data_IF_822932128673
#
_entry.id   IF_822932128673
#
_cell.length_a   1.000
_cell.length_b   1.000
_cell.length_c   1.000
_cell.angle_alpha   90.00
_cell.angle_beta   90.00
_cell.angle_gamma   90.00
#
_symmetry.space_group_name_H-M   'P 1'
#
loop_
_entity.id
_entity.type
_entity.pdbx_description
1 polymer ?
#
# COMPACT_ATOMS: atom_id res chain seq x y z
N UNK A 1 -12.52 -8.48 -17.95
CA UNK A 1 -11.67 -8.73 -15.93
C UNK A 1 -12.09 -8.64 -14.84
N UNK A 2 -13.29 -8.30 -14.59
CA UNK A 2 -13.73 -8.51 -13.61
C UNK A 2 -15.42 -9.42 -13.60
N UNK A 3 -15.47 -10.62 -12.94
CA UNK A 3 -16.86 -11.33 -13.12
C UNK A 3 -17.10 -11.94 -11.59
N UNK A 4 -17.86 -11.03 -10.89
CA UNK A 4 -18.05 -11.62 -9.51
C UNK A 4 -19.32 -12.55 -9.46
N UNK A 5 -19.77 -13.80 -10.35
CA UNK A 5 -20.19 -15.12 -10.15
C UNK A 5 -19.24 -16.27 -9.39
N UNK A 6 -18.32 -15.73 -9.78
CA UNK A 6 -17.27 -16.88 -9.40
C UNK A 6 -17.22 -17.15 -8.23
N UNK A 7 -17.43 -16.06 -7.09
CA UNK A 7 -17.65 -16.18 -5.89
C UNK A 7 -18.58 -16.90 -5.08
N UNK A 8 -19.63 -17.38 -6.30
CA UNK A 8 -20.50 -18.41 -5.41
C UNK A 8 -19.68 -20.17 -5.85
N UNK A 9 -19.27 -19.87 -6.53
CA UNK A 9 -18.97 -21.57 -7.12
C UNK A 9 -17.37 -21.69 -5.92
N UNK A 10 -16.44 -20.65 -5.85
CA UNK A 10 -15.05 -21.23 -4.48
C UNK A 10 -15.77 -21.60 -3.62
N UNK A 11 -15.58 -22.95 -2.87
CA UNK A 11 -16.06 -23.38 -1.82
C UNK A 11 -14.83 -23.12 -0.69
N UNK A 12 -15.43 -23.24 0.33
CA UNK A 12 -15.12 -23.23 1.47
C UNK A 12 -14.14 -24.83 2.20
N UNK A 13 -12.51 -24.76 2.06
CA UNK A 13 -12.13 -25.54 2.20
C UNK A 13 -11.85 -25.64 3.86
N UNK A 14 -12.39 -26.72 4.25
CA UNK A 14 -12.35 -26.51 5.92
C UNK A 14 -11.20 -27.32 6.54
N UNK A 15 -10.87 -28.26 5.92
CA UNK A 15 -9.46 -28.71 6.20
C UNK A 15 -7.98 -27.90 6.20
N UNK A 16 -8.04 -27.18 4.88
CA UNK A 16 -6.95 -26.37 5.01
C UNK A 16 -7.36 -25.23 5.28
N UNK A 17 -8.45 -24.52 5.85
CA UNK A 17 -8.31 -23.60 6.98
C UNK A 17 -8.44 -24.16 8.55
N UNK A 18 -8.33 -25.20 8.98
CA UNK A 18 -7.97 -25.54 10.32
C UNK A 18 -6.62 -25.80 10.28
N UNK A 19 -5.96 -26.81 8.99
CA UNK A 19 -4.61 -26.32 9.25
C UNK A 19 -4.07 -25.16 9.12
N UNK A 20 -4.03 -24.38 8.55
CA UNK A 20 -3.68 -22.63 8.53
C UNK A 20 -3.99 -22.01 9.43
N UNK A 21 -5.39 -22.31 10.43
CA UNK A 21 -5.49 -21.67 11.79
C UNK A 21 -4.87 -22.35 12.60
N UNK A 22 -4.43 -23.67 12.77
CA UNK A 22 -3.44 -24.52 13.74
C UNK A 22 -2.09 -24.03 13.48
N UNK A 23 -1.56 -23.45 12.78
CA UNK A 23 -0.25 -23.16 12.20
C UNK A 23 -0.27 -21.54 12.67
N UNK A 24 -1.47 -20.71 12.46
CA UNK A 24 -1.37 -19.63 12.95
C UNK A 24 -1.06 -19.13 14.80
N UNK A 25 -2.32 -20.14 15.21
CA UNK A 25 -2.06 -20.48 16.94
C UNK A 25 -0.95 -20.29 17.31
N UNK A 26 -0.12 -21.66 16.19
CA UNK A 26 1.57 -21.97 16.81
C UNK A 26 2.34 -20.67 16.72
N UNK A 27 2.27 -20.41 15.59
CA UNK A 27 3.95 -19.58 14.89
C UNK A 27 3.26 -18.04 14.69
N UNK A 28 1.92 -17.58 14.72
CA UNK A 28 1.71 -15.81 14.67
C UNK A 28 2.46 -15.14 15.42
N UNK A 29 2.45 -15.11 16.95
CA UNK A 29 2.43 -14.60 17.72
C UNK A 29 1.93 -12.96 17.76
N UNK A 30 3.21 -12.03 17.15
CA UNK A 30 3.00 -10.81 17.18
C UNK A 30 2.17 -10.47 15.33
N UNK A 31 2.39 -11.74 14.94
CA UNK A 31 1.52 -11.33 13.20
C UNK A 31 -0.03 -11.55 13.26
N UNK A 32 -0.23 -12.09 14.38
CA UNK A 32 -1.29 -12.55 15.13
C UNK A 32 -2.60 -11.39 14.58
N UNK A 33 -3.84 -11.60 13.61
CA UNK A 33 -4.54 -10.59 12.82
C UNK A 33 -5.59 -10.60 14.75
N UNK A 34 -5.74 -9.28 13.98
CA UNK A 34 -6.65 -8.07 15.18
C UNK A 34 -8.05 -9.55 15.53
N UNK A 35 -8.02 -8.59 17.18
CA UNK A 35 -9.65 -9.77 17.42
C UNK A 35 -10.55 -9.96 17.44
N UNK A 36 -10.75 -8.93 16.06
CA UNK A 36 -11.99 -8.69 15.22
C UNK A 36 -12.86 -9.85 14.30
N UNK A 37 -11.34 -10.68 13.90
CA UNK A 37 -11.51 -11.90 13.06
C UNK A 37 -11.66 -12.90 13.88
N UNK A 38 -11.63 -12.58 15.80
CA UNK A 38 -12.02 -13.82 16.19
C UNK A 38 -13.53 -14.17 16.28
N UNK A 39 -14.11 -12.90 15.52
CA UNK A 39 -15.86 -13.32 15.51
C UNK A 39 -15.86 -13.57 14.27
N UNK A 40 -15.11 -13.29 13.01
CA UNK A 40 -15.11 -14.02 11.74
C UNK A 40 -14.71 -15.30 12.33
N UNK A 41 -14.14 -15.65 12.79
CA UNK A 41 -13.22 -17.02 12.77
C UNK A 41 -14.52 -17.75 13.69
N UNK A 42 -15.08 -17.23 14.87
CA UNK A 42 -16.06 -17.95 15.84
C UNK A 42 -17.43 -17.71 15.18
N UNK A 43 -18.80 -16.99 14.61
CA UNK A 43 -19.87 -16.85 13.86
C UNK A 43 -19.56 -17.52 12.94
N UNK A 44 -18.27 -18.19 11.65
CA UNK A 44 -18.76 -18.49 10.68
C UNK A 44 -18.02 -20.18 11.03
N UNK A 45 -17.59 -20.50 12.16
CA UNK A 45 -17.64 -21.87 12.32
C UNK A 45 -18.88 -22.80 13.08
N UNK A 46 -20.43 -21.54 12.82
CA UNK A 46 -21.57 -22.63 12.97
C UNK A 46 -22.84 -22.18 12.33
N UNK A 47 -22.47 -21.36 11.11
CA UNK A 47 -23.16 -21.00 10.07
C UNK A 47 -22.78 -21.47 8.84
N UNK A 48 -23.86 -22.48 8.10
CA UNK A 48 -23.89 -22.91 6.85
C UNK A 48 -23.26 -22.71 5.45
N UNK A 49 -22.42 -21.63 6.17
CA UNK A 49 -21.64 -20.53 4.79
C UNK A 49 -20.56 -21.19 4.35
N UNK A 50 -20.78 -21.81 3.21
CA UNK A 50 -19.89 -22.50 2.50
C UNK A 50 -19.03 -21.92 1.49
N UNK A 51 -19.06 -20.55 0.53
CA UNK A 51 -18.35 -19.72 -0.17
C UNK A 51 -17.98 -18.67 -0.11
N UNK A 52 -17.28 -18.17 -0.26
CA UNK A 52 -16.57 -16.89 -0.79
C UNK A 52 -17.38 -15.82 -0.96
N UNK A 53 -18.73 -16.11 -1.25
CA UNK A 53 -19.55 -14.90 -1.55
C UNK A 53 -19.52 -14.36 0.07
N UNK A 54 -20.08 -15.43 0.95
CA UNK A 54 -20.26 -14.82 2.02
C UNK A 54 -19.36 -14.10 2.94
N UNK A 55 -18.24 -14.32 2.47
CA UNK A 55 -17.12 -13.49 3.39
C UNK A 55 -16.60 -11.82 2.58
N UNK A 56 -17.55 -11.87 1.62
CA UNK A 56 -17.09 -11.05 1.06
C UNK A 56 -17.10 -9.60 1.62
N UNK A 57 -18.25 -9.16 2.44
CA UNK A 57 -18.45 -8.28 3.90
C UNK A 57 -17.77 -8.01 4.70
N UNK A 58 -16.82 -8.98 5.01
CA UNK A 58 -16.02 -8.83 5.73
C UNK A 58 -14.36 -8.67 5.26
N UNK A 59 -14.12 -8.87 3.60
CA UNK A 59 -12.60 -8.85 3.05
C UNK A 59 -12.73 -7.43 2.45
N UNK A 60 -13.88 -6.47 2.45
CA UNK A 60 -14.02 -5.93 1.47
C UNK A 60 -15.41 -4.74 1.83
N UNK A 61 -15.95 -5.23 2.83
CA UNK A 61 -16.91 -4.07 3.36
C UNK A 61 -18.33 -4.34 2.56
N UNK A 62 -19.01 -3.45 3.32
CA UNK A 62 -20.83 -3.31 2.17
C UNK A 62 -20.87 -2.90 1.35
N UNK A 63 -20.44 -1.53 1.67
CA UNK A 63 -20.16 -0.61 0.37
C UNK A 63 -19.28 -1.05 -0.50
N UNK A 64 -18.14 -1.65 -0.45
CA UNK A 64 -17.46 -1.99 -1.54
C UNK A 64 -18.16 -2.97 -2.95
N UNK A 65 -19.12 -3.95 -1.77
CA UNK A 65 -19.88 -4.98 -2.39
C UNK A 65 -20.87 -4.46 -3.33
N UNK A 66 -21.23 -3.19 -2.62
CA UNK A 66 -22.15 -2.53 -4.05
C UNK A 66 -22.57 -1.98 -5.67
N UNK A 67 -23.00 -2.18 -6.62
CA UNK A 67 -22.84 -1.75 -7.29
C UNK A 67 -22.59 -0.08 -7.33
N UNK A 68 -22.04 0.50 -7.99
CA UNK A 68 -21.38 1.82 -8.38
C UNK A 68 -22.60 2.42 -8.05
N UNK A 69 -23.36 3.55 -7.63
CA UNK A 69 -24.15 4.58 -7.82
C UNK A 69 -23.76 5.53 -8.86
N UNK A 70 -24.73 6.09 -9.57
CA UNK A 70 -24.22 7.46 -10.56
C UNK A 70 -23.75 7.89 -10.19
N UNK A 71 -23.71 8.51 -8.73
CA UNK A 71 -22.59 9.56 -8.52
C UNK A 71 -21.25 9.19 -7.98
N UNK A 72 -21.18 8.01 -6.99
CA UNK A 72 -19.85 7.56 -7.31
C UNK A 72 -19.17 7.21 -8.87
N UNK A 73 -19.94 6.69 -9.73
CA UNK A 73 -19.04 6.77 -10.90
C UNK A 73 -18.83 7.65 -11.36
N UNK A 74 -19.58 8.86 -11.68
CA UNK A 74 -19.01 9.72 -11.94
C UNK A 74 -18.21 9.99 -11.24
N UNK A 75 -17.61 10.62 -9.98
CA UNK A 75 -16.27 10.64 -8.99
C UNK A 75 -15.38 10.03 -9.74
N UNK A 76 -15.02 8.27 -9.45
CA UNK A 76 -14.45 7.24 -10.11
C UNK A 76 -14.01 7.81 -11.77
N UNK A 77 -15.17 8.20 -12.55
CA UNK A 77 -14.79 8.82 -14.31
C UNK A 77 -13.62 9.39 -14.36
N UNK A 78 -14.31 10.73 -13.67
CA UNK A 78 -13.34 12.22 -13.11
C UNK A 78 -12.22 11.70 -12.95
N UNK A 79 -11.69 11.21 -11.89
CA UNK A 79 -10.67 10.53 -11.75
C UNK A 79 -9.90 9.91 -12.84
N UNK A 80 -10.23 9.12 -13.56
CA UNK A 80 -10.03 7.81 -14.84
C UNK A 80 -9.23 8.55 -15.55
N UNK A 81 -10.33 10.23 -15.87
CA UNK A 81 -9.78 10.88 -16.80
C UNK A 81 -8.42 11.72 -16.39
N UNK A 82 -8.27 11.91 -15.61
CA UNK A 82 -6.49 12.00 -15.04
C UNK A 82 -5.19 10.83 -14.95
N UNK A 83 -6.08 9.70 -14.40
CA UNK A 83 -4.90 8.64 -14.26
C UNK A 83 -4.85 7.53 -15.25
N UNK A 84 -6.21 7.27 -15.85
CA UNK A 84 -6.15 5.91 -16.63
C UNK A 84 -4.97 5.82 -17.75
N UNK A 85 -3.66 5.79 -17.51
CA UNK A 85 -2.26 5.69 -18.43
C UNK A 85 -2.71 4.00 -18.79
N UNK A 86 -3.31 3.22 -17.97
CA UNK A 86 -3.35 1.46 -18.92
C UNK A 86 -4.46 0.80 -19.56
N UNK A 87 -5.67 2.39 -20.20
CA UNK A 87 -6.42 2.36 -20.51
C UNK A 87 -7.60 1.10 -19.58
N UNK A 88 -7.54 1.03 -18.86
CA UNK A 88 -8.42 -0.28 -17.73
C UNK A 88 -9.31 0.11 -17.50
N UNK A 89 -9.89 1.26 -17.31
CA UNK A 89 -11.49 1.72 -17.20
C UNK A 89 -12.49 1.42 -17.99
N UNK A 90 -12.02 0.65 -19.23
CA UNK A 90 -13.06 -0.12 -20.45
C UNK A 90 -12.99 -1.12 -19.91
N UNK A 91 -12.21 -1.91 -18.87
CA UNK A 91 -12.70 -3.75 -18.57
C UNK A 91 -13.33 -3.27 -17.81
N UNK A 92 -13.83 -2.09 -16.82
CA UNK A 92 -15.27 -1.96 -15.93
C UNK A 92 -16.74 -2.29 -16.79
N UNK A 93 -17.49 -3.49 -16.16
CA UNK A 93 -18.42 -3.39 -17.07
C UNK A 93 -19.63 -3.42 -16.08
N UNK A 94 -21.23 -3.79 -16.53
CA UNK A 94 -22.36 -3.74 -15.72
C UNK A 94 -22.63 -4.38 -14.26
N UNK A 95 -21.96 -4.89 -14.37
CA UNK A 95 -21.61 -6.44 -13.12
C UNK A 95 -20.01 -5.65 -12.14
N UNK A 96 -19.64 -4.79 -12.64
CA UNK A 96 -18.13 -4.30 -11.50
C UNK A 96 -19.09 -3.62 -10.53
N UNK A 97 -18.82 -4.34 -8.84
CA UNK A 97 -18.86 -3.65 -8.05
C UNK A 97 -17.75 -2.41 -7.49
N UNK A 98 -18.35 -1.43 -6.29
CA UNK A 98 -17.33 -0.47 -5.97
C UNK A 98 -16.15 -0.68 -5.95
N UNK A 99 -15.37 -1.80 -5.42
CA UNK A 99 -14.20 -2.06 -5.39
C UNK A 99 -13.11 -2.37 -6.14
N UNK A 100 -14.31 -2.84 -7.44
CA UNK A 100 -13.51 -3.29 -8.65
C UNK A 100 -12.92 -1.85 -9.52
N UNK A 101 -13.52 -0.69 -9.41
CA UNK A 101 -13.12 0.83 -9.88
C UNK A 101 -12.10 1.03 -8.86
N UNK A 102 -11.92 0.81 -7.34
CA UNK A 102 -10.72 0.78 -7.01
C UNK A 102 -9.62 0.50 -7.65
N UNK A 103 -9.81 -1.08 -7.63
CA UNK A 103 -8.70 -1.65 -8.29
C UNK A 103 -8.49 -1.14 -9.41
N UNK A 104 -8.99 -0.64 -10.41
CA UNK A 104 -8.90 -0.40 -11.73
C UNK A 104 -7.64 1.32 -10.88
N UNK A 105 -8.26 2.17 -10.07
CA UNK A 105 -7.67 3.18 -9.45
C UNK A 105 -6.29 3.09 -9.01
N UNK A 106 -6.26 1.86 -8.53
CA UNK A 106 -5.36 1.54 -7.56
C UNK A 106 -3.77 0.88 -8.58
N UNK A 107 -4.04 0.21 -9.73
CA UNK A 107 -2.89 0.21 -10.45
C UNK A 107 -2.29 1.24 -11.38
N UNK A 108 -3.40 2.10 -11.70
CA UNK A 108 -2.83 3.03 -12.45
C UNK A 108 -2.09 3.78 -11.70
N UNK A 109 -2.62 4.49 -10.29
CA UNK A 109 -1.46 5.50 -9.15
C UNK A 109 -1.00 4.51 -9.45
N UNK A 110 -0.49 3.11 -9.16
CA UNK A 110 0.82 2.46 -9.01
C UNK A 110 1.74 2.46 -10.37
N UNK A 111 0.87 2.49 -11.24
CA UNK A 111 1.95 2.43 -12.60
C UNK A 111 2.29 3.77 -12.95
N UNK A 112 1.48 4.82 -12.41
CA UNK A 112 2.48 5.87 -12.65
C UNK A 112 3.79 6.41 -11.90
N UNK A 113 3.56 6.46 -10.64
CA UNK A 113 4.68 6.27 -10.07
C UNK A 113 5.79 5.52 -10.08
N UNK A 114 5.61 3.89 -10.31
CA UNK A 114 6.68 2.83 -10.82
C UNK A 114 7.51 2.54 -11.84
N UNK A 115 6.66 4.15 -12.68
CA UNK A 115 6.85 3.70 -14.20
C UNK A 115 7.04 2.02 -15.18
N UNK A 116 6.68 1.19 -14.52
CA UNK A 116 6.40 -0.11 -15.09
C UNK A 116 5.92 -0.09 -16.18
N UNK A 117 6.32 -1.45 -16.75
CA UNK A 117 6.19 -1.80 -18.34
C UNK A 117 5.93 -3.04 -18.49
N UNK A 118 5.18 -3.72 -19.30
CA UNK A 118 5.32 -4.87 -20.07
C UNK A 118 5.93 -5.65 -20.14
N UNK A 119 7.52 -5.03 -20.78
CA UNK A 119 8.80 -5.61 -21.00
C UNK A 119 9.82 -5.88 -20.14
N UNK A 120 9.68 -5.64 -18.54
CA UNK A 120 10.64 -5.84 -17.65
C UNK A 120 9.59 -6.15 -16.28
N UNK A 121 10.45 -7.79 -15.87
CA UNK A 121 10.00 -8.29 -14.43
C UNK A 121 10.14 -7.51 -13.58
N UNK A 122 9.33 -7.33 -12.74
CA UNK A 122 8.82 -6.79 -11.69
C UNK A 122 8.16 -6.93 -10.28
N UNK A 123 8.62 -6.98 -8.81
CA UNK A 123 8.43 -7.70 -7.55
C UNK A 123 7.45 -6.73 -7.59
N UNK A 124 6.17 -7.11 -6.73
CA UNK A 124 5.35 -6.87 -6.20
C UNK A 124 4.94 -7.63 -3.74
N UNK A 125 5.18 -6.34 -3.46
CA UNK A 125 4.77 -7.43 -2.06
C UNK A 125 3.88 -6.55 -1.24
N UNK A 126 2.47 -7.41 -1.48
CA UNK A 126 0.98 -6.99 -0.74
C UNK A 126 1.17 -7.17 0.50
N UNK A 127 0.61 -6.85 1.54
CA UNK A 127 0.45 -7.03 2.98
C UNK A 127 -1.32 -6.98 3.09
N UNK A 128 -2.15 -7.95 3.74
CA UNK A 128 -3.81 -7.75 3.47
C UNK A 128 -3.75 -7.72 2.57
N UNK A 129 -3.71 -8.64 1.44
CA UNK A 129 -3.91 -8.91 0.02
C UNK A 129 -5.84 -9.61 -0.20
N UNK A 130 -5.79 -9.73 1.04
CA UNK A 130 -7.14 -10.65 1.01
C UNK A 130 -7.43 -11.59 0.32
N UNK A 131 -8.78 -12.44 -0.09
CA UNK A 131 -8.93 -12.78 -1.17
C UNK A 131 -7.60 -13.07 -2.60
N UNK A 132 -7.23 -11.58 -2.65
CA UNK A 132 -6.41 -11.39 -3.72
C UNK A 132 -6.84 -10.80 -5.29
N UNK A 133 -7.54 -10.20 -4.92
CA UNK A 133 -8.19 -9.03 -6.12
C UNK A 133 -7.27 -8.39 -6.64
N UNK A 134 -6.36 -7.39 -5.73
CA UNK A 134 -5.24 -6.83 -6.45
C UNK A 134 -4.15 -7.87 -7.23
N UNK A 135 -3.90 -8.36 -6.52
CA UNK A 135 -2.64 -9.28 -7.59
C UNK A 135 -3.16 -10.05 -8.43
N UNK A 136 -5.01 -10.58 -8.99
CA UNK A 136 -5.77 -10.51 -10.18
C UNK A 136 -5.77 -9.76 -10.77
N UNK A 137 -5.51 -8.20 -10.78
CA UNK A 137 -5.54 -7.38 -11.99
C UNK A 137 -4.29 -7.14 -12.19
N UNK A 138 -3.30 -6.96 -11.51
CA UNK A 138 -1.80 -7.28 -11.90
C UNK A 138 -1.18 -8.24 -12.83
N UNK A 139 -1.48 -9.47 -12.07
CA UNK A 139 -1.52 -10.91 -13.15
C UNK A 139 -2.04 -10.86 -14.52
N UNK A 140 -3.29 -10.55 -14.83
CA UNK A 140 -4.23 -10.08 -15.85
C UNK A 140 -3.77 -8.98 -16.17
N UNK A 141 -3.34 -7.64 -15.94
CA UNK A 141 -2.79 -6.65 -17.10
C UNK A 141 -1.09 -6.97 -17.49
N UNK A 142 -0.66 -7.21 -16.65
CA UNK A 142 1.17 -6.92 -16.82
C UNK A 142 1.56 -8.63 -17.07
N UNK A 143 0.62 -9.78 -17.33
CA UNK A 143 1.21 -10.47 -17.22
C UNK A 143 2.46 -11.17 -16.75
N UNK A 144 3.15 -12.44 -17.07
CA UNK A 144 4.55 -12.98 -16.20
C UNK A 144 5.81 -11.98 -16.43
N UNK A 145 5.75 -10.28 -16.59
CA UNK A 145 6.23 -9.61 -16.11
C UNK A 145 6.11 -9.23 -14.91
N UNK A 146 5.27 -9.35 -14.08
CA UNK A 146 4.98 -9.43 -12.58
C UNK A 146 5.30 -10.88 -11.97
N UNK A 147 5.77 -10.04 -10.67
CA UNK A 147 6.16 -11.34 -9.73
C UNK A 147 5.02 -10.91 -8.16
N UNK A 148 4.65 -11.25 -7.97
CA UNK A 148 3.56 -11.26 -6.80
C UNK A 148 3.70 -11.95 -5.55
N UNK A 149 4.30 -11.40 -4.47
CA UNK A 149 3.65 -11.96 -2.98
C UNK A 149 2.65 -11.21 -2.29
N UNK A 150 1.62 -12.12 -1.99
CA UNK A 150 0.56 -11.77 -1.12
C UNK A 150 0.58 -12.44 0.05
N UNK A 151 0.86 -11.47 0.93
CA UNK A 151 1.26 -12.02 2.57
C UNK A 151 -0.49 -11.25 3.36
N UNK A 152 -0.97 -12.25 3.75
CA UNK A 152 -1.91 -11.96 5.10
C UNK A 152 -1.79 -13.05 6.39
N UNK A 153 -2.75 -12.17 7.09
CA UNK A 153 -2.69 -12.72 8.90
C UNK A 153 -3.98 -13.29 9.01
N UNK A 154 -4.80 -13.41 8.14
CA UNK A 154 -6.37 -14.10 8.25
C UNK A 154 -6.36 -15.18 8.08
N UNK A 155 -6.65 -16.52 8.15
CA UNK A 155 -6.21 -17.65 8.03
C UNK A 155 -7.65 -17.96 6.64
N UNK A 156 -8.88 -17.80 7.13
CA UNK A 156 -9.55 -17.82 5.69
C UNK A 156 -9.61 -17.03 4.81
N UNK A 157 -8.48 -15.95 4.78
CA UNK A 157 -8.21 -14.78 3.64
C UNK A 157 -6.97 -15.74 2.61
N UNK A 158 -6.19 -16.37 3.25
CA UNK A 158 -5.19 -16.67 2.40
C UNK A 158 -5.69 -18.27 1.95
N UNK A 159 -6.71 -19.50 2.76
CA UNK A 159 -7.33 -20.24 1.94
C UNK A 159 -7.78 -19.48 0.85
N UNK A 160 -8.73 -18.28 0.73
CA UNK A 160 -9.53 -18.30 -0.41
C UNK A 160 -8.60 -17.45 -1.50
N UNK A 161 -7.50 -16.84 -0.79
CA UNK A 161 -6.50 -16.20 -1.83
C UNK A 161 -6.11 -17.30 -2.62
N UNK A 162 -5.76 -18.19 -2.11
CA UNK A 162 -5.15 -19.64 -2.96
C UNK A 162 -6.04 -20.10 -4.29
N UNK A 163 -6.88 -20.53 -3.99
CA UNK A 163 -8.58 -20.92 -4.74
C UNK A 163 -8.73 -20.38 -5.42
N UNK A 164 -9.13 -18.83 -5.79
CA UNK A 164 -9.88 -17.61 -6.20
C UNK A 164 -8.47 -17.49 -7.11
N UNK A 165 -7.06 -16.81 -6.81
CA UNK A 165 -6.02 -16.84 -7.74
C UNK A 165 -5.99 -18.25 -8.95
N UNK A 166 -5.87 -19.50 -8.32
CA UNK A 166 -5.64 -20.32 -9.23
C UNK A 166 -6.77 -20.27 -10.16
N UNK A 167 -8.30 -20.08 -9.88
CA UNK A 167 -9.54 -20.35 -10.75
C UNK A 167 -9.64 -18.77 -11.46
N UNK A 168 -8.77 -17.40 -11.21
CA UNK A 168 -9.18 -16.66 -12.06
C UNK A 168 -7.89 -16.11 -12.77
N UNK A 169 -6.60 -16.92 -12.07
CA UNK A 169 -5.65 -16.23 -13.00
C UNK A 169 -4.72 -17.54 -14.05
N UNK A 170 -5.38 -18.86 -14.21
CA UNK A 170 -5.67 -19.95 -14.84
C UNK A 170 -4.19 -20.22 -15.59
N UNK A 171 -3.38 -18.75 -16.09
CA UNK A 171 -2.13 -18.94 -16.44
C UNK A 171 -0.90 -18.34 -15.78
N UNK A 172 -0.98 -17.94 -14.76
CA UNK A 172 -0.11 -17.94 -13.83
C UNK A 172 0.28 -19.25 -12.99
N UNK A 173 1.27 -19.24 -13.17
CA UNK A 173 2.20 -20.01 -12.08
C UNK A 173 1.87 -19.47 -10.17
N UNK A 174 0.88 -20.14 -9.55
CA UNK A 174 0.82 -20.28 -8.21
C UNK A 174 1.17 -21.46 -7.29
N UNK A 175 2.31 -20.05 -6.47
CA UNK A 175 3.16 -21.33 -5.71
C UNK A 175 2.31 -20.87 -4.41
N UNK A 176 1.91 -21.84 -3.16
CA UNK A 176 1.24 -21.51 -2.06
C UNK A 176 2.24 -22.20 -0.86
N UNK A 177 2.15 -22.03 0.33
CA UNK A 177 3.25 -22.38 1.68
C UNK A 177 2.56 -23.23 1.95
N UNK A 178 1.05 -23.55 2.07
CA UNK A 178 0.50 -25.15 2.69
C UNK A 178 0.33 -26.38 1.21
N UNK A 179 0.60 -25.74 0.16
CA UNK A 179 1.23 -26.69 -0.56
C UNK A 179 2.60 -27.56 -0.38
N UNK A 180 3.14 -26.47 0.51
CA UNK A 180 4.62 -27.46 0.79
C UNK A 180 5.31 -26.47 -0.34
N UNK A 181 5.41 -25.42 -1.50
CA UNK A 181 5.93 -25.06 -2.38
C UNK A 181 7.03 -24.21 -1.18
N UNK A 182 7.92 -24.37 -2.69
CA UNK A 182 9.53 -23.16 -2.13
C UNK A 182 9.10 -21.84 -2.34
N UNK A 183 9.18 -21.27 -1.23
CA UNK A 183 9.31 -19.42 -1.90
C UNK A 183 10.43 -19.24 -2.97
N UNK A 184 9.79 -19.14 -4.04
CA UNK A 184 10.66 -19.27 -5.55
C UNK A 184 10.01 -17.94 -6.47
N UNK A 185 10.27 -16.81 -6.93
CA UNK A 185 9.49 -15.79 -7.42
C UNK A 185 10.08 -16.28 -9.07
N UNK A 186 11.21 -17.30 -8.83
CA UNK A 186 11.41 -18.07 -10.61
C UNK A 186 11.19 -19.05 -10.97
N UNK A 187 9.99 -19.42 -10.08
CA UNK A 187 8.86 -20.64 -10.39
C UNK A 187 7.66 -20.33 -10.08
N UNK A 188 7.45 -19.59 -9.26
CA UNK A 188 5.90 -18.98 -9.62
C UNK A 188 5.60 -17.31 -10.17
N UNK A 189 4.52 -16.89 -10.52
CA UNK A 189 4.06 -15.47 -10.58
C UNK A 189 3.40 -14.69 -9.84
N UNK A 190 2.77 -15.84 -8.73
CA UNK A 190 2.31 -14.85 -7.62
C UNK A 190 2.85 -16.14 -6.60
N UNK A 191 3.18 -15.84 -5.59
CA UNK A 191 3.25 -16.74 -3.98
C UNK A 191 2.39 -15.99 -3.28
N UNK A 192 1.42 -17.09 -1.91
CA UNK A 192 0.97 -16.62 -1.09
C UNK A 192 1.65 -17.52 -0.05
N UNK A 193 1.47 -16.87 1.13
CA UNK A 193 2.06 -16.97 2.41
C UNK A 193 1.43 -16.30 3.59
N UNK A 194 1.32 -16.71 4.43
CA UNK A 194 0.91 -16.13 5.66
C UNK A 194 2.25 -15.22 6.15
N UNK A 195 1.48 -14.32 6.69
CA UNK A 195 2.50 -13.20 7.34
C UNK A 195 3.59 -13.66 8.41
N UNK A 196 3.10 -14.55 9.28
CA UNK A 196 4.19 -15.31 10.43
C UNK A 196 5.30 -16.09 9.86
N UNK A 197 5.01 -16.74 8.43
CA UNK A 197 6.31 -17.32 7.73
C UNK A 197 6.79 -16.06 6.91
N UNK A 198 6.20 -15.23 6.17
CA UNK A 198 6.89 -14.57 5.39
C UNK A 198 8.44 -13.58 5.92
N UNK A 199 8.39 -13.08 7.27
CA UNK A 199 10.00 -12.50 7.55
C UNK A 199 10.69 -13.59 7.30
N UNK A 200 10.43 -14.72 7.84
CA UNK A 200 12.07 -15.32 7.71
C UNK A 200 12.59 -16.11 6.43
N UNK A 201 10.69 -16.41 5.54
CA UNK A 201 11.09 -16.92 4.35
C UNK A 201 11.28 -15.36 3.16
N UNK A 202 11.17 -14.56 3.50
CA UNK A 202 11.72 -13.60 2.56
C UNK A 202 13.28 -13.46 2.06
N UNK A 203 13.82 -13.73 0.69
CA UNK A 203 14.72 -13.42 0.47
C UNK A 203 14.73 -12.18 -0.97
N UNK A 204 13.57 -12.01 -1.43
CA UNK A 204 13.31 -10.79 -2.45
C UNK A 204 13.33 -9.69 -1.89
N UNK A 205 14.10 -8.81 -2.80
CA UNK A 205 13.35 -7.72 -2.83
C UNK A 205 12.18 -7.11 -4.01
N UNK A 206 11.28 -6.17 -3.30
CA UNK A 206 10.51 -5.70 -4.25
C UNK A 206 10.92 -4.10 -4.73
N UNK A 207 10.00 -3.68 -5.92
CA UNK A 207 9.70 -2.72 -6.60
C UNK A 207 8.82 -1.80 -6.23
N UNK A 208 7.72 -2.54 -5.18
CA UNK A 208 6.67 -2.17 -5.18
C UNK A 208 6.36 -2.87 -3.85
N UNK A 209 5.83 -2.02 -2.62
CA UNK A 209 5.36 -2.60 -1.43
C UNK A 209 4.13 -1.83 -1.80
N UNK A 210 2.97 -2.69 -1.24
CA UNK A 210 1.39 -2.25 -1.50
C UNK A 210 0.64 -2.84 0.24
N UNK A 211 -0.05 -2.08 0.86
CA UNK A 211 -1.48 -1.99 1.74
C UNK A 211 -2.56 -1.53 1.80
N UNK A 212 -3.61 -2.00 1.45
CA UNK A 212 -4.86 -1.58 1.34
C UNK A 212 -5.27 -1.84 2.12
N UNK A 213 -6.46 -0.57 2.83
CA UNK A 213 -7.26 -1.47 4.16
C UNK A 213 -7.45 -2.39 5.42
N UNK A 214 -6.22 -2.30 5.48
CA UNK A 214 -5.88 -4.11 6.23
C UNK A 214 -4.57 -3.41 7.44
N UNK A 215 -3.98 -2.23 7.15
CA UNK A 215 -3.36 -1.78 8.98
C UNK A 215 -3.94 -0.80 9.37
N UNK A 216 -5.13 -0.41 8.53
CA UNK A 216 -5.85 0.65 9.40
C UNK A 216 -6.64 -0.16 10.74
N UNK A 217 -6.71 -1.78 10.96
CA UNK A 217 -7.42 -2.42 11.64
C UNK A 217 -5.88 -2.74 12.55
N UNK A 218 -4.72 -2.00 12.36
CA UNK A 218 -3.74 -2.84 13.40
C UNK A 218 -3.30 -1.78 14.69
N UNK A 219 -2.60 -1.68 15.48
CA UNK A 219 -2.02 -0.84 16.79
C UNK A 219 -0.99 -0.52 16.03
N UNK A 220 -0.57 0.66 16.93
CA UNK A 220 1.16 1.05 16.26
C UNK A 220 2.00 0.07 16.23
N UNK A 221 2.26 -0.76 17.11
CA UNK A 221 3.58 -1.83 16.71
C UNK A 221 3.66 -2.32 15.76
N UNK A 222 2.45 -2.75 15.50
CA UNK A 222 1.60 -3.68 13.97
C UNK A 222 2.32 -3.21 13.00
N UNK A 223 1.33 -1.87 12.96
CA UNK A 223 2.06 -0.69 11.60
C UNK A 223 3.01 -0.57 11.86
N UNK A 224 4.09 -0.07 12.38
CA UNK A 224 5.88 -0.52 12.51
C UNK A 224 6.10 -1.41 12.24
N UNK A 225 5.76 -2.54 12.89
CA UNK A 225 6.04 -3.94 12.03
C UNK A 225 6.31 -4.21 10.69
N UNK A 226 5.04 -3.59 9.49
CA UNK A 226 4.99 -3.78 8.94
C UNK A 226 5.73 -3.02 7.84
N UNK A 227 5.72 -1.33 8.50
CA UNK A 227 6.52 -0.56 7.57
C UNK A 227 7.94 -1.08 7.94
N UNK A 228 8.85 -1.23 8.53
CA UNK A 228 10.03 -1.96 8.70
C UNK A 228 10.22 -3.34 7.62
N UNK A 229 9.14 -3.95 7.92
CA UNK A 229 8.97 -4.93 6.67
C UNK A 229 9.27 -4.37 5.28
N UNK A 230 8.13 -3.30 4.83
CA UNK A 230 8.79 -2.81 3.70
C UNK A 230 10.23 -1.86 3.55
N UNK A 231 10.47 -1.15 4.56
CA UNK A 231 11.55 -0.61 4.61
C UNK A 231 12.62 -0.91 4.03
N UNK A 232 13.04 -2.19 4.75
CA UNK A 232 13.81 -3.65 4.60
C UNK A 232 14.03 -4.34 3.24
N UNK A 233 12.76 -4.73 2.75
CA UNK A 233 12.38 -5.87 1.56
C UNK A 233 11.60 -4.67 0.63
N UNK A 234 11.63 -3.36 0.19
CA UNK A 234 11.62 -2.27 -0.65
C UNK A 234 13.09 -2.07 -1.62
N UNK A 235 13.38 -1.73 -2.87
CA UNK A 235 14.89 -1.76 -3.44
C UNK A 235 14.51 -0.19 -3.57
N UNK A 236 15.78 0.38 -3.29
CA UNK A 236 15.71 1.83 -3.36
C UNK A 236 15.55 2.47 -4.62
N UNK A 237 14.77 3.33 -4.86
CA UNK A 237 13.81 3.64 -5.50
C UNK A 237 12.56 2.95 -5.95
N UNK A 238 12.23 1.82 -4.72
CA UNK A 238 11.11 1.47 -5.34
C UNK A 238 9.76 2.16 -4.30
N UNK A 239 8.40 1.65 -4.69
CA UNK A 239 7.52 2.73 -3.92
C UNK A 239 6.89 1.65 -3.38
N UNK A 240 6.28 2.83 -2.07
CA UNK A 240 5.65 2.11 -1.15
C UNK A 240 3.80 2.54 -1.59
N UNK A 241 3.09 1.67 -1.85
CA UNK A 241 1.57 2.70 -1.49
C UNK A 241 0.80 1.91 -0.66
N UNK A 242 0.09 2.61 -0.10
CA UNK A 242 -0.70 2.77 1.34
C UNK A 242 -2.00 3.46 1.17
N UNK A 243 -3.11 2.86 1.41
CA UNK A 243 -4.23 3.49 1.47
C UNK A 243 -4.97 2.71 2.23
N UNK A 244 -5.31 3.80 3.69
CA UNK A 244 -5.79 3.16 4.66
C UNK A 244 -6.24 4.25 6.07
N UNK A 245 -7.63 4.11 6.27
CA UNK A 245 -8.32 5.46 7.47
C UNK A 245 -7.32 5.40 8.68
N UNK A 246 -6.65 6.64 8.62
CA UNK A 246 -6.26 6.65 9.99
C UNK A 246 -7.46 6.89 11.15
N UNK A 247 -8.72 6.88 11.18
CA UNK A 247 -9.28 7.18 12.38
C UNK A 247 -10.44 5.63 12.52
N UNK A 248 -9.80 4.44 12.36
CA UNK A 248 -10.10 2.97 12.80
C UNK A 248 -9.68 2.38 14.15
N UNK A 249 -8.22 1.86 14.07
CA UNK A 249 -7.63 1.29 15.23
C UNK A 249 -6.80 2.17 15.81
N UNK A 250 -5.70 2.50 15.51
CA UNK A 250 -4.79 3.77 15.59
C UNK A 250 -5.18 4.89 15.03
N UNK A 251 -5.02 6.07 15.49
CA UNK A 251 -5.55 7.48 15.46
C UNK A 251 -4.29 7.95 15.35
N UNK A 252 -3.03 8.29 15.74
CA UNK A 252 -1.87 8.79 15.68
C UNK A 252 -1.21 8.89 14.37
N UNK A 253 -0.32 9.67 14.60
CA UNK A 253 1.01 9.89 13.19
C UNK A 253 1.52 8.15 12.90
N UNK A 254 1.48 7.61 11.64
CA UNK A 254 2.07 6.71 11.73
C UNK A 254 3.73 6.55 11.36
N UNK A 255 4.51 5.28 11.70
CA UNK A 255 5.96 5.62 12.05
C UNK A 255 6.59 5.42 10.72
N UNK A 256 6.15 6.52 9.57
CA UNK A 256 7.17 6.51 7.92
C UNK A 256 8.93 6.26 8.44
N UNK A 257 9.06 5.41 7.75
CA UNK A 257 10.76 5.60 7.70
C UNK A 257 11.12 6.58 7.37
N UNK A 258 12.48 7.38 7.98
CA UNK A 258 12.96 8.93 7.40
C UNK A 258 13.08 8.87 5.73
N UNK A 259 13.25 7.93 5.46
CA UNK A 259 14.26 7.38 3.86
C UNK A 259 13.19 7.14 2.94
N UNK A 260 11.53 7.39 3.41
CA UNK A 260 10.44 7.45 2.06
C UNK A 260 10.24 8.81 1.82
N UNK A 261 10.15 9.39 0.65
CA UNK A 261 9.99 10.27 0.29
C UNK A 261 8.51 10.34 -0.18
N UNK A 262 7.00 10.85 0.54
CA UNK A 262 5.99 11.30 -0.07
C UNK A 262 6.33 11.80 -1.39
N UNK A 263 5.50 11.30 -2.05
CA UNK A 263 5.15 11.86 -3.98
C UNK A 263 3.76 12.20 -3.72
N UNK A 264 2.78 11.08 -2.66
CA UNK A 264 1.35 11.63 -3.64
C UNK A 264 0.61 11.30 -2.01
N UNK A 265 -0.27 12.07 -1.35
CA UNK A 265 -1.08 11.71 -0.39
C UNK A 265 -2.58 12.89 -0.70
N UNK A 266 -3.18 12.10 -1.12
CA UNK A 266 -4.75 12.46 -0.84
C UNK A 266 -5.89 11.83 -0.73
N UNK A 267 -7.16 12.20 -0.61
CA UNK A 267 -8.09 10.89 -0.69
C UNK A 267 -8.31 10.95 -1.90
N UNK A 268 -9.11 9.60 -2.60
CA UNK A 268 -9.14 9.29 -3.64
C UNK A 268 -11.03 8.42 -3.52
N UNK A 269 -11.47 8.32 -5.06
CA UNK A 269 -13.08 7.93 -4.65
C UNK A 269 -13.41 6.60 -3.72
N UNK A 270 -12.24 5.95 -3.39
CA UNK A 270 -11.79 4.82 -2.51
C UNK A 270 -11.73 5.62 -0.91
N UNK A 271 -11.79 6.06 -0.41
CA UNK A 271 -11.35 7.24 0.84
C UNK A 271 -13.40 7.23 1.21
N UNK A 272 -13.03 6.43 2.44
CA UNK A 272 -15.23 6.32 3.01
C UNK A 272 -14.81 6.73 4.41
N UNK A 273 -13.61 7.90 4.55
CA UNK A 273 -13.42 8.97 5.88
C UNK A 273 -12.40 9.83 5.47
N UNK A 274 -13.26 10.91 6.33
CA UNK A 274 -12.13 12.07 5.79
C UNK A 274 -10.02 11.64 6.24
N UNK A 275 -9.93 11.15 7.15
CA UNK A 275 -8.53 10.61 7.13
C UNK A 275 -7.87 9.56 6.76
N UNK A 276 -8.74 9.02 4.94
CA UNK A 276 -8.11 7.81 4.56
C UNK A 276 -7.46 8.54 3.34
N UNK A 277 -6.54 9.10 3.53
CA UNK A 277 -5.31 9.02 2.26
C UNK A 277 -5.27 7.75 1.60
N UNK A 278 -4.92 7.74 0.40
CA UNK A 278 -4.28 7.00 -0.56
C UNK A 278 -2.50 7.75 -0.31
N UNK A 279 -1.55 7.12 0.01
CA UNK A 279 -0.49 7.79 0.43
C UNK A 279 0.98 6.93 -0.80
N UNK A 280 1.53 7.51 -1.59
CA UNK A 280 2.74 6.81 -2.21
C UNK A 280 3.66 7.45 -1.92
N UNK A 281 4.93 6.88 -1.76
CA UNK A 281 5.97 7.33 -1.51
C UNK A 281 6.93 5.95 -1.77
N UNK A 282 8.01 7.18 -2.23
CA UNK A 282 9.61 6.70 -2.99
C UNK A 282 10.65 6.30 -1.75
N UNK A 283 11.35 5.24 -1.71
CA UNK A 283 12.06 4.47 -0.98
C UNK A 283 13.53 5.52 -1.51
N UNK A 284 14.14 5.95 -0.39
CA UNK A 284 15.42 6.57 -1.07
C UNK A 284 16.72 6.70 -0.39
N UNK A 285 17.73 7.11 -0.40
CA UNK A 285 19.16 7.45 0.48
C UNK A 285 19.13 8.22 1.35
N UNK A 286 17.92 8.99 0.84
CA UNK A 286 17.90 10.62 1.87
C UNK A 286 17.35 10.27 3.79
N UNK A 287 17.16 11.78 4.22
CA UNK A 287 15.92 11.19 4.88
C UNK A 287 15.18 12.82 4.97
N UNK A 288 14.26 12.80 4.91
CA UNK A 288 12.75 13.47 4.72
C UNK A 288 11.98 14.06 5.90
N UNK A 289 12.06 13.07 7.04
CA UNK A 289 10.87 13.18 8.54
C UNK A 289 11.07 14.79 8.42
N UNK A 290 11.63 15.86 8.67
CA UNK A 290 11.29 17.01 8.18
C UNK A 290 10.04 17.60 7.07
N UNK A 291 10.08 17.18 5.76
CA UNK A 291 8.97 17.12 4.80
C UNK A 291 7.50 16.37 5.21
N UNK A 292 7.81 15.14 5.93
CA UNK A 292 6.74 14.73 6.29
C UNK A 292 6.48 15.01 7.80
N UNK A 293 6.94 15.70 8.38
CA UNK A 293 6.42 16.33 9.60
C UNK A 293 5.27 17.87 8.90
N UNK A 294 6.14 18.29 8.77
CA UNK A 294 5.21 19.57 7.32
C UNK A 294 4.16 19.70 6.95
N UNK A 295 3.90 18.53 6.26
CA UNK A 295 2.88 18.42 5.06
C UNK A 295 1.69 17.37 6.34
N UNK A 296 1.83 16.96 7.23
CA UNK A 296 1.04 16.46 8.55
C UNK A 296 0.54 17.32 9.31
N UNK A 297 1.54 18.57 9.08
CA UNK A 297 1.11 19.73 9.87
C UNK A 297 -0.03 20.49 9.26
N UNK A 298 0.21 20.62 8.14
CA UNK A 298 -0.76 21.62 6.88
C UNK A 298 -2.19 20.89 6.53
N UNK A 299 -2.04 19.49 6.65
CA UNK A 299 -3.08 18.38 6.69
C UNK A 299 -3.86 18.74 7.74
N UNK A 300 -3.25 18.61 9.02
CA UNK A 300 -4.04 19.19 10.52
C UNK A 300 -4.79 20.29 10.27
N UNK A 301 -4.19 21.25 10.26
CA UNK A 301 -4.77 22.67 9.98
C UNK A 301 -5.63 22.78 8.67
N UNK A 302 -5.63 22.33 7.80
CA UNK A 302 -6.89 22.16 6.74
C UNK A 302 -8.17 22.00 7.29
N UNK A 303 -7.77 20.51 8.22
CA UNK A 303 -8.84 20.01 8.91
C UNK A 303 -9.40 20.60 9.61
N UNK A 304 -8.76 21.64 10.94
CA UNK A 304 -8.77 22.87 12.08
C UNK A 304 -9.69 23.57 11.38
N UNK A 305 -9.62 23.99 9.95
CA UNK A 305 -10.29 24.93 9.23
C UNK A 305 -11.48 24.79 8.58
N UNK A 306 -11.98 23.62 7.91
CA UNK A 306 -13.08 23.15 7.73
C UNK A 306 -14.20 22.74 9.09
N UNK A 307 -13.45 22.13 10.62
CA UNK A 307 -14.28 22.24 11.41
C UNK A 307 -15.06 23.27 11.42
N UNK A 308 -14.74 24.78 11.16
CA UNK A 308 -14.97 25.92 11.34
C UNK A 308 -16.47 25.89 10.36
N UNK A 309 -16.17 25.16 9.31
CA UNK A 309 -17.87 25.18 8.79
C UNK A 309 -18.45 24.43 8.82
N UNK A 310 -19.96 24.46 8.87
CA UNK A 310 -21.56 23.76 8.85
C UNK A 310 -21.52 22.94 8.09
N UNK A 311 -21.53 21.20 8.23
CA UNK A 311 -21.07 20.71 7.21
C UNK A 311 -22.56 20.18 6.31
N UNK A 312 -21.85 20.43 4.86
CA UNK A 312 -22.66 19.78 3.76
C UNK A 312 -21.75 19.75 2.63
N UNK A 313 -20.09 19.29 2.73
CA UNK A 313 -19.72 18.93 1.57
C UNK A 313 -18.76 18.14 1.28
N UNK A 314 -18.98 17.02 0.76
CA UNK A 314 -17.66 16.06 0.56
C UNK A 314 -17.36 16.77 -0.40
N UNK A 315 -16.15 17.33 -0.71
CA UNK A 315 -15.94 17.99 -1.66
C UNK A 315 -14.76 17.47 -1.91
N UNK A 316 -15.71 16.94 -3.52
CA UNK A 316 -14.51 16.31 -4.42
C UNK A 316 -13.34 17.01 -5.22
N UNK A 317 -12.01 16.72 -5.09
CA UNK A 317 -11.32 18.07 -6.12
C UNK A 317 -11.88 18.13 -7.51
N UNK A 318 -12.10 19.15 -7.75
CA UNK A 318 -12.12 19.33 -9.17
C UNK A 318 -10.94 18.83 -10.25
N UNK A 319 -11.26 18.64 -11.10
CA UNK A 319 -10.59 18.44 -12.21
C UNK A 319 -9.28 18.72 -12.10
N UNK A 320 -8.96 20.54 -11.96
CA UNK A 320 -8.34 21.39 -12.26
C UNK A 320 -7.56 21.70 -10.72
N UNK A 321 -7.79 20.89 -10.04
CA UNK A 321 -7.18 20.61 -8.70
C UNK A 321 -6.40 19.44 -8.88
N UNK A 322 -6.76 18.51 -8.92
CA UNK A 322 -6.53 17.26 -9.11
C UNK A 322 -5.24 17.32 -10.18
N UNK A 323 -5.31 17.73 -11.53
CA UNK A 323 -4.24 18.62 -12.51
C UNK A 323 -3.06 19.26 -11.71
N UNK A 324 -3.55 20.09 -10.86
CA UNK A 324 -2.60 20.74 -9.91
C UNK A 324 -1.92 20.60 -8.98
N UNK A 325 -2.80 19.37 -8.52
CA UNK A 325 -1.70 18.28 -7.37
C UNK A 325 -1.26 17.45 -7.91
N UNK A 326 -1.30 16.88 -8.96
CA UNK A 326 -0.17 15.91 -9.61
C UNK A 326 0.36 17.31 -10.67
N UNK A 327 0.54 18.24 -10.85
CA UNK A 327 1.77 18.91 -11.43
C UNK A 327 2.39 19.69 -10.27
N UNK A 328 1.96 20.20 -9.37
CA UNK A 328 2.64 20.52 -7.72
C UNK A 328 3.38 19.53 -7.54
N UNK A 329 3.02 17.97 -7.61
CA UNK A 329 3.90 16.71 -7.02
C UNK A 329 4.92 17.00 -8.15
N UNK A 330 4.49 16.50 -9.46
CA UNK A 330 6.06 17.06 -10.39
C UNK A 330 6.85 18.32 -10.31
N UNK A 331 6.32 19.73 -10.29
CA UNK A 331 7.22 20.54 -9.68
C UNK A 331 7.66 21.04 -8.32
N UNK A 332 6.95 20.51 -7.67
CA UNK A 332 7.98 19.96 -6.10
C UNK A 332 8.95 19.56 -5.94
N UNK A 333 8.93 18.24 -6.56
CA UNK A 333 10.35 17.21 -6.91
C UNK A 333 11.28 18.15 -7.75
N UNK A 334 10.85 18.96 -8.88
CA UNK A 334 12.26 19.46 -9.28
C UNK A 334 12.55 20.45 -8.78
N UNK A 335 11.86 21.29 -8.20
CA UNK A 335 12.18 22.40 -6.87
C UNK A 335 12.72 22.20 -6.03
N UNK A 336 12.31 21.65 -5.14
CA UNK A 336 13.23 21.01 -4.03
C UNK A 336 14.08 20.22 -4.66
N UNK A 337 14.24 19.32 -5.34
CA UNK A 337 15.89 19.41 -6.17
C UNK A 337 16.84 19.70 -5.82
N UNK A 338 16.36 21.20 -6.53
CA UNK A 338 17.39 22.73 -6.64
C UNK A 338 17.34 22.96 -4.97
N UNK A 339 16.42 23.39 -3.71
CA UNK A 339 16.55 23.52 -3.11
C UNK A 339 17.36 22.62 -2.39
N UNK A 340 17.45 21.69 -1.88
CA UNK A 340 18.67 20.39 -1.56
C UNK A 340 19.71 20.74 -1.86
N UNK A 341 20.07 20.98 -3.24
CA UNK A 341 21.36 21.54 -4.05
C UNK A 341 21.76 22.83 -3.23
N UNK A 342 20.82 23.90 -3.13
CA UNK A 342 21.03 24.91 -2.82
C UNK A 342 21.78 24.74 -0.98
N UNK A 343 20.91 23.93 -0.10
CA UNK A 343 21.23 23.84 1.18
C UNK A 343 22.36 22.86 1.42
N UNK A 344 22.71 22.35 0.49
CA UNK A 344 23.88 21.44 0.54
C UNK A 344 25.06 21.88 0.03
N UNK A 345 25.07 22.94 -0.63
CA UNK A 345 26.41 23.94 -1.17
C UNK A 345 26.25 24.98 -0.13
N UNK A 346 25.34 25.47 0.84
CA UNK A 346 25.31 26.37 1.66
C UNK A 346 26.34 25.70 2.91
N UNK A 347 25.83 24.49 3.50
CA UNK A 347 26.24 23.42 4.16
C UNK A 347 27.98 22.88 4.03
N UNK A 348 28.33 22.93 2.65
CA UNK A 348 29.85 22.75 2.63
C UNK A 348 30.34 24.19 2.75
N UNK A 349 30.10 25.17 2.42
CA UNK A 349 30.79 26.30 2.41
C UNK A 349 30.79 26.71 3.91
N UNK A 350 29.43 26.24 4.66
CA UNK A 350 29.89 26.60 6.40
C UNK A 350 30.86 25.53 7.28
N UNK A 351 30.96 24.45 6.72
CA UNK A 351 32.19 23.50 7.09
C UNK A 351 33.04 23.63 6.40
N UNK A 352 33.76 24.51 4.97
CA UNK A 352 35.04 24.99 4.64
C UNK A 352 35.48 26.32 5.76
N UNK A 353 34.39 26.99 6.13
CA UNK A 353 34.35 28.23 6.84
C UNK A 353 34.49 27.62 8.19
N UNK A 354 34.23 26.73 8.84
CA UNK A 354 34.51 26.92 10.04
C UNK A 354 35.89 25.66 10.03
N UNK A 355 36.45 24.87 9.30
CA UNK A 355 37.92 23.85 9.27
C UNK A 355 38.54 25.51 8.77
N UNK A 356 38.41 26.74 8.40
CA UNK A 356 39.50 27.84 8.13
C UNK A 356 39.43 28.08 10.11
N UNK A 357 38.14 28.30 10.36
CA UNK A 357 38.33 29.19 11.58
C UNK A 357 39.01 28.36 12.44
N UNK A 358 39.19 26.63 12.40
CA UNK A 358 40.08 25.78 13.53
C UNK A 358 40.94 25.71 12.86
N UNK A 359 41.98 26.02 11.62
CA UNK A 359 43.02 25.93 11.04
C UNK A 359 43.52 27.10 11.65
N UNK A 360 43.22 28.46 11.38
CA UNK A 360 43.28 29.70 11.85
C UNK A 360 43.69 30.05 13.50
N UNK A 361 42.26 28.96 14.24
CA UNK A 361 42.80 28.70 15.84
C UNK A 361 44.06 27.82 16.33
N UNK A 362 44.64 26.50 15.26
CA UNK A 362 45.52 26.24 15.55
C UNK A 362 46.66 26.72 15.14
N UNK A 363 46.97 26.94 13.98
CA UNK A 363 48.05 28.30 13.63
C UNK A 363 48.06 29.15 14.90
N UNK A 364 47.34 29.77 15.52
CA UNK A 364 47.19 31.02 16.80
C UNK A 364 47.81 30.09 17.95
N UNK A 365 47.61 28.82 18.42
CA UNK A 365 47.26 28.32 18.99
C UNK A 365 49.29 27.73 19.06
N UNK A 366 49.75 27.47 17.84
CA UNK A 366 50.83 26.50 17.12
C UNK A 366 51.92 27.62 17.77
N UNK A 367 51.34 28.89 17.03
CA UNK A 367 52.33 30.08 16.82
C UNK A 367 52.63 30.74 18.83
N UNK A 368 51.74 30.53 19.86
CA UNK A 368 51.49 30.31 21.03
C UNK A 368 52.63 29.98 22.14
N UNK A 369 52.56 28.38 21.61
CA UNK A 369 53.06 27.80 22.37
C UNK A 369 54.17 27.10 21.75
N UNK A 370 55.24 27.90 20.63
CA UNK A 370 56.64 28.48 20.47
C UNK A 370 56.94 29.38 20.57
N UNK A 371 56.41 30.42 21.63
CA UNK A 371 57.15 31.25 22.75
C UNK A 371 57.10 30.65 24.24
#
# INVERSE_FOLDING_TARGET
MFNNKIFQTIKRDSELEEKITQDMKENSGVFAPHSHWDKVNTTYCTSDEESLTSLLDDFIGSEGLKPIDQQQRALYENFFEAIDNLNLKNNLNDSAIATDYGSVMDINLINIFSKNSRDKTFNICEVGGGYGRLARVFSNFYKGSVKYVLVDSVPVSIMFSYQYLVDQCPEAKIGFYYNGDEFDLDKYDIYIVPSWHFEKMNNVKYDIAINIESMQEMNFEEIKRFMNIFDRCVKDNGIIYLSNSKEYVYKGEWPYPDNWECQFRQNTPRSWTKKHPTEIFKKSDGSFSDKESLFEFYSNVEELYEMGFDGNSTQYLSKNSLEESLKKAYENNSYLTGKVSHLTEEKEKAEQYIKEIESSRLYKLRSFLKR
#
